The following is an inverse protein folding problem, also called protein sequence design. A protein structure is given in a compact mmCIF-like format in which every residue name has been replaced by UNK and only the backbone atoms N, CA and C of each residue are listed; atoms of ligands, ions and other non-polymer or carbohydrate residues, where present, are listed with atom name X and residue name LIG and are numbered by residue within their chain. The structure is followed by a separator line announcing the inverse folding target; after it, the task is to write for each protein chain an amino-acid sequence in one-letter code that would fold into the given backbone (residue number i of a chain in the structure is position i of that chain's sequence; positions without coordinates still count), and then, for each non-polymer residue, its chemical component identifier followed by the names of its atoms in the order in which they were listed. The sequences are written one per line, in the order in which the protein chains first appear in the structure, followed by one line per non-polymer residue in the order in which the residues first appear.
data_IF_481910620169
#
_entry.id   IF_481910620169
#
_cell.length_a   1.000
_cell.length_b   1.000
_cell.length_c   1.000
_cell.angle_alpha   90.00
_cell.angle_beta   90.00
_cell.angle_gamma   90.00
#
_symmetry.space_group_name_H-M   'P 1'
#
loop_
_entity.id
_entity.type
_entity.pdbx_description
1 polymer ?
#
# COMPACT_ATOMS: atom_id res chain seq x y z
N UNK A 1 6.12 -39.50 -18.21
CA UNK A 1 6.92 -37.88 -17.68
C UNK A 1 7.75 -38.02 -16.21
N UNK A 2 9.06 -37.91 -16.86
CA UNK A 2 9.95 -38.17 -15.88
C UNK A 2 10.23 -36.38 -15.55
N UNK A 3 10.05 -36.21 -14.31
CA UNK A 3 10.62 -35.47 -13.78
C UNK A 3 12.20 -35.34 -12.57
N UNK A 4 13.19 -35.15 -13.22
CA UNK A 4 14.11 -34.84 -12.42
C UNK A 4 14.43 -33.53 -11.82
N UNK A 5 13.37 -33.44 -10.15
CA UNK A 5 13.64 -32.46 -9.81
C UNK A 5 15.23 -31.80 -9.03
N UNK A 6 15.93 -30.98 -10.04
CA UNK A 6 17.42 -30.90 -9.53
C UNK A 6 17.39 -30.14 -8.36
N UNK A 7 18.10 -30.45 -7.38
CA UNK A 7 17.98 -30.16 -6.14
C UNK A 7 18.21 -28.79 -5.83
N UNK A 8 18.81 -28.29 -6.65
CA UNK A 8 19.32 -26.88 -6.67
C UNK A 8 18.56 -25.31 -6.78
N UNK A 9 17.01 -26.52 -7.92
CA UNK A 9 16.10 -25.53 -7.87
C UNK A 9 14.74 -25.28 -6.99
N UNK A 10 14.85 -24.30 -6.40
CA UNK A 10 13.51 -23.67 -5.64
C UNK A 10 13.00 -22.97 -6.23
N UNK A 11 11.47 -24.14 -6.30
CA UNK A 11 10.60 -23.24 -7.05
C UNK A 11 9.83 -22.74 -5.98
N UNK A 12 8.84 -21.01 -6.54
CA UNK A 12 7.94 -20.25 -5.74
C UNK A 12 7.35 -20.03 -6.46
N UNK A 13 5.74 -20.60 -6.07
CA UNK A 13 4.42 -20.13 -6.63
C UNK A 13 4.10 -18.27 -6.22
N UNK A 14 3.70 -17.72 -6.73
CA UNK A 14 3.19 -16.28 -6.18
C UNK A 14 1.30 -16.19 -6.89
N UNK A 15 0.84 -17.28 -6.16
CA UNK A 15 -0.51 -16.88 -6.18
C UNK A 15 -1.40 -15.78 -6.25
N UNK A 16 -2.02 -14.98 -6.78
CA UNK A 16 -3.07 -13.90 -7.30
C UNK A 16 -4.43 -14.16 -7.84
N UNK A 17 -5.69 -14.49 -6.71
CA UNK A 17 -6.84 -14.50 -7.24
C UNK A 17 -7.30 -13.35 -7.09
N UNK A 18 -6.65 -12.21 -7.72
CA UNK A 18 -7.58 -11.41 -8.42
C UNK A 18 -7.02 -10.60 -9.99
N UNK A 19 -7.76 -9.54 -10.43
CA UNK A 19 -7.33 -8.74 -11.61
C UNK A 19 -6.33 -7.69 -10.89
N UNK A 20 -5.19 -7.30 -11.78
CA UNK A 20 -4.53 -6.10 -12.16
C UNK A 20 -5.47 -5.57 -12.94
N UNK A 21 -6.45 -5.08 -12.89
CA UNK A 21 -7.06 -3.91 -13.58
C UNK A 21 -7.57 -3.00 -12.75
N UNK A 22 -8.10 -1.88 -13.11
CA UNK A 22 -8.75 -0.65 -12.57
C UNK A 22 -9.85 -0.84 -12.64
N UNK A 23 -10.76 -1.59 -13.24
CA UNK A 23 -12.27 -1.76 -14.11
C UNK A 23 -12.58 -3.22 -13.05
N UNK A 24 -11.76 -3.95 -12.95
CA UNK A 24 -12.16 -5.25 -12.72
C UNK A 24 -11.60 -5.55 -11.25
N UNK A 25 -12.79 -6.87 -10.79
CA UNK A 25 -12.08 -7.45 -9.14
C UNK A 25 -11.96 -6.29 -8.10
N UNK A 26 -10.92 -6.15 -7.58
CA UNK A 26 -10.71 -5.08 -6.19
C UNK A 26 -9.98 -3.61 -6.79
N UNK A 27 -10.65 -3.66 -8.54
CA UNK A 27 -9.30 -2.64 -8.98
C UNK A 27 -8.03 -2.11 -8.88
N UNK A 28 -7.48 -2.72 -8.12
CA UNK A 28 -5.95 -2.76 -7.31
C UNK A 28 -5.09 -3.01 -8.73
N UNK A 29 -4.16 -2.45 -9.44
CA UNK A 29 -2.81 -3.04 -10.14
C UNK A 29 -1.06 -2.71 -9.96
N UNK A 30 -1.54 -3.19 -8.39
CA UNK A 30 -0.25 -3.14 -7.69
C UNK A 30 -0.40 -4.32 -6.69
N UNK A 31 0.11 -4.96 -6.48
CA UNK A 31 0.36 -5.78 -5.37
C UNK A 31 1.19 -6.24 -4.80
N UNK A 32 1.28 -6.51 -3.60
CA UNK A 32 2.33 -7.08 -3.04
C UNK A 32 1.81 -8.76 -2.69
N UNK A 33 2.85 -9.57 -2.82
CA UNK A 33 2.93 -10.92 -2.87
C UNK A 33 3.58 -12.00 -2.32
N UNK A 34 3.06 -12.42 -1.25
CA UNK A 34 4.22 -13.21 -0.14
C UNK A 34 4.06 -14.57 -1.14
N UNK A 35 5.67 -15.13 -1.00
CA UNK A 35 5.55 -16.44 -2.13
C UNK A 35 5.12 -17.89 -1.26
N UNK A 36 4.31 -18.75 -2.07
CA UNK A 36 3.62 -19.40 -1.80
C UNK A 36 4.06 -21.19 -1.98
N UNK A 37 3.41 -22.24 -1.37
CA UNK A 37 3.63 -23.40 -1.85
C UNK A 37 2.39 -23.15 -3.43
N UNK A 38 2.85 -24.46 -4.25
CA UNK A 38 1.89 -24.80 -5.47
C UNK A 38 -0.08 -24.90 -4.92
N UNK A 39 -0.04 -25.23 -3.09
CA UNK A 39 -1.07 -24.90 -2.77
C UNK A 39 -1.67 -23.41 -2.55
N UNK A 40 -0.71 -22.69 -2.77
CA UNK A 40 -1.29 -21.04 -2.25
C UNK A 40 -1.42 -20.67 -0.42
N UNK A 41 -0.27 -21.38 0.04
CA UNK A 41 0.23 -21.59 1.68
C UNK A 41 1.12 -20.89 1.41
N UNK A 42 1.36 -20.06 2.55
CA UNK A 42 2.20 -18.72 2.20
C UNK A 42 3.72 -19.47 3.12
N UNK A 43 4.88 -19.24 2.13
CA UNK A 43 6.15 -19.44 2.57
C UNK A 43 6.77 -18.94 4.03
N UNK A 44 7.43 -19.37 4.58
CA UNK A 44 7.66 -19.09 6.16
C UNK A 44 7.28 -17.93 6.80
N UNK A 45 7.86 -17.47 7.41
CA UNK A 45 7.27 -16.44 8.90
C UNK A 45 6.60 -15.12 8.44
N UNK A 46 6.16 -15.01 7.02
CA UNK A 46 5.47 -13.68 6.34
C UNK A 46 3.99 -13.53 6.59
N UNK A 47 3.50 -12.17 7.24
CA UNK A 47 2.05 -12.24 7.14
C UNK A 47 1.94 -11.02 6.35
N UNK A 48 0.46 -11.17 6.17
CA UNK A 48 -0.12 -9.74 5.53
C UNK A 48 -0.55 -9.00 6.72
N UNK A 49 -0.43 -7.90 6.90
CA UNK A 49 -1.06 -6.99 7.59
C UNK A 49 -1.90 -5.74 6.42
N UNK A 50 -3.02 -5.33 7.02
CA UNK A 50 -3.97 -4.16 6.51
C UNK A 50 -3.60 -2.79 7.57
N UNK A 51 -2.84 -1.73 6.84
CA UNK A 51 -2.48 -0.50 7.77
C UNK A 51 -3.40 0.30 7.27
N UNK A 52 -4.29 1.38 8.02
CA UNK A 52 -5.30 2.28 7.91
C UNK A 52 -4.66 3.73 7.81
N UNK A 53 -4.20 4.53 6.75
CA UNK A 53 -3.38 5.45 7.00
C UNK A 53 -4.56 6.92 6.42
N UNK A 54 -4.28 7.84 7.40
CA UNK A 54 -5.05 8.71 7.50
C UNK A 54 -4.12 10.29 6.62
N UNK A 55 -4.42 10.96 5.59
CA UNK A 55 -3.99 11.88 5.15
C UNK A 55 -4.41 13.09 5.16
N UNK A 56 -4.20 14.15 6.12
CA UNK A 56 -4.80 15.05 6.52
C UNK A 56 -4.38 16.27 5.75
N UNK A 57 -4.85 16.80 4.84
CA UNK A 57 -5.01 17.94 3.87
C UNK A 57 -5.22 19.49 5.00
N UNK A 58 -3.77 20.20 4.89
CA UNK A 58 -3.97 21.17 6.02
C UNK A 58 -4.88 22.97 5.18
N UNK A 59 -5.52 23.27 6.45
CA UNK A 59 -6.29 24.49 6.46
C UNK A 59 -5.98 26.26 5.40
N UNK A 60 -4.83 25.79 4.45
CA UNK A 60 -4.42 27.07 3.72
C UNK A 60 -5.65 27.35 2.22
N UNK A 61 -5.16 28.49 1.74
CA UNK A 61 -6.10 28.92 0.37
C UNK A 61 -5.50 28.02 -0.43
N UNK A 62 -5.71 27.45 -1.29
CA UNK A 62 -5.31 26.50 -2.41
C UNK A 62 -4.85 25.20 -1.92
N UNK A 63 -4.79 24.52 -0.63
CA UNK A 63 -3.80 24.00 -0.23
C UNK A 63 -4.53 22.35 -0.47
N UNK A 64 -5.22 22.15 -1.30
CA UNK A 64 -5.92 20.83 -2.01
C UNK A 64 -5.15 20.29 -3.40
N UNK A 65 -5.29 19.18 -3.62
CA UNK A 65 -4.43 18.73 -4.72
C UNK A 65 -5.61 17.49 -5.42
N UNK A 66 -5.52 18.13 -6.78
CA UNK A 66 -6.22 17.25 -7.76
C UNK A 66 -4.88 16.27 -8.39
N UNK A 67 -3.77 15.96 -8.04
CA UNK A 67 -2.57 15.64 -8.43
C UNK A 67 -2.74 14.19 -7.73
N UNK A 68 -2.45 12.60 -8.51
CA UNK A 68 -2.19 11.50 -8.42
C UNK A 68 -1.01 11.53 -6.71
N UNK A 69 -1.53 11.02 -5.69
CA UNK A 69 -0.51 11.08 -4.49
C UNK A 69 -0.30 9.39 -4.20
N UNK A 70 1.44 9.67 -3.79
CA UNK A 70 1.46 8.08 -3.59
C UNK A 70 2.45 8.24 -2.30
N UNK A 71 2.24 6.71 -1.58
CA UNK A 71 3.17 6.06 -0.24
C UNK A 71 3.52 4.85 0.19
N UNK A 72 5.07 5.33 0.42
CA UNK A 72 5.59 3.89 0.79
C UNK A 72 5.84 4.07 2.41
N UNK A 73 5.48 3.26 2.91
CA UNK A 73 5.73 3.14 4.35
C UNK A 73 6.94 1.71 4.90
N UNK A 74 8.01 1.92 5.87
CA UNK A 74 8.95 1.45 6.28
C UNK A 74 8.85 1.30 7.50
N UNK A 75 9.08 -0.14 7.55
CA UNK A 75 8.80 -0.31 8.98
C UNK A 75 10.25 -1.34 8.88
N UNK A 76 10.43 -2.04 10.02
CA UNK A 76 12.19 -2.26 10.63
C UNK A 76 12.32 -3.62 9.81
N UNK A 77 11.38 -4.42 9.42
CA UNK A 77 11.32 -5.78 8.83
C UNK A 77 11.42 -5.46 6.95
N UNK A 78 10.64 -4.86 6.60
CA UNK A 78 10.22 -4.86 5.23
C UNK A 78 9.89 -3.18 4.79
N UNK A 79 9.26 -2.81 3.54
CA UNK A 79 8.54 -2.18 3.30
C UNK A 79 7.32 -2.51 2.44
N UNK A 80 6.52 -1.67 1.79
CA UNK A 80 4.90 -1.97 1.64
C UNK A 80 4.94 -1.66 0.09
N UNK A 81 6.41 -1.50 -0.78
CA UNK A 81 6.59 -0.83 -1.97
C UNK A 81 5.50 0.73 -2.05
N UNK A 82 5.52 1.12 -3.11
CA UNK A 82 5.09 2.35 -3.42
C UNK A 82 3.69 2.00 -3.83
N UNK A 83 2.39 2.98 -3.03
CA UNK A 83 1.13 2.29 -3.36
C UNK A 83 0.20 4.01 -3.91
N UNK A 84 0.03 3.76 -5.00
CA UNK A 84 -1.49 4.88 -4.95
C UNK A 84 -2.95 5.37 -4.31
N UNK A 85 -2.33 6.03 -3.66
CA UNK A 85 -3.62 7.08 -2.58
C UNK A 85 -4.69 6.82 -3.44
N UNK A 86 -5.47 6.17 -4.30
CA UNK A 86 -5.90 6.30 -5.43
C UNK A 86 -7.70 6.00 -4.58
N UNK A 87 -8.06 5.40 -3.44
CA UNK A 87 -9.24 4.65 -2.93
C UNK A 87 -9.30 4.99 -1.51
N UNK A 88 -9.89 6.66 -1.22
CA UNK A 88 -9.89 6.83 0.29
C UNK A 88 -11.49 6.63 0.63
N UNK A 89 -11.88 6.76 1.88
CA UNK A 89 -13.21 7.09 1.89
C UNK A 89 -14.17 8.31 1.65
N UNK A 90 -13.52 8.79 0.56
CA UNK A 90 -13.84 10.38 0.28
C UNK A 90 -13.62 10.00 -1.20
N UNK A 91 -14.46 10.32 -1.96
CA UNK A 91 -14.92 10.81 -3.48
C UNK A 91 -13.78 11.49 -4.49
N UNK A 92 -14.24 12.46 -3.77
CA UNK A 92 -13.04 13.70 -3.86
C UNK A 92 -11.66 13.58 -2.86
N UNK A 93 -10.27 13.30 -3.33
CA UNK A 93 -9.44 13.49 -1.96
C UNK A 93 -8.50 14.42 -2.02
N UNK A 94 -7.96 14.48 -0.54
CA UNK A 94 -6.94 15.25 -0.46
C UNK A 94 -7.42 17.14 -0.73
N UNK A 95 -8.79 17.28 -0.69
CA UNK A 95 -9.47 18.37 -0.31
C UNK A 95 -8.81 19.46 0.95
N UNK A 96 -8.66 20.98 0.54
CA UNK A 96 -8.03 21.74 2.05
C UNK A 96 -9.00 20.92 3.42
N UNK A 97 -8.33 21.32 4.32
CA UNK A 97 -9.46 20.39 5.86
C UNK A 97 -9.92 19.16 5.70
N UNK A 98 -9.13 18.47 4.65
CA UNK A 98 -10.25 17.03 4.67
C UNK A 98 -9.07 16.09 5.51
N UNK A 99 -9.71 15.25 5.71
CA UNK A 99 -9.21 13.94 6.25
C UNK A 99 -9.77 12.78 5.51
N UNK A 100 -8.64 12.43 4.38
CA UNK A 100 -8.72 11.33 3.59
C UNK A 100 -8.26 10.06 4.22
N UNK A 101 -8.81 8.49 4.72
CA UNK A 101 -8.61 7.44 5.07
C UNK A 101 -8.26 6.53 3.94
N UNK A 102 -7.51 5.81 3.93
CA UNK A 102 -6.94 4.68 3.17
C UNK A 102 -6.63 3.69 3.47
N UNK A 103 -7.10 2.36 2.86
CA UNK A 103 -6.83 0.89 3.86
C UNK A 103 -5.33 0.22 2.57
N UNK A 104 -4.47 -0.01 3.24
CA UNK A 104 -3.27 -0.44 2.23
C UNK A 104 -2.81 -2.16 2.87
N UNK A 105 -2.84 -2.77 1.97
CA UNK A 105 -2.37 -4.49 2.60
C UNK A 105 -0.92 -3.91 2.04
N UNK A 106 -0.27 -4.95 2.71
CA UNK A 106 1.65 -5.07 3.02
C UNK A 106 2.18 -6.03 3.53
N UNK A 107 3.14 -6.64 3.68
CA UNK A 107 3.71 -7.50 4.50
C UNK A 107 3.81 -7.26 5.36
N UNK A 108 3.77 -7.65 6.49
CA UNK A 108 4.00 -7.14 8.20
C UNK A 108 5.11 -6.55 7.96
N UNK A 109 5.11 -5.40 8.08
CA UNK A 109 6.83 -4.36 8.19
C UNK A 109 7.17 -4.17 9.72
N UNK A 110 6.97 -4.26 10.41
CA UNK A 110 7.40 -4.35 12.23
C UNK A 110 7.11 -2.75 12.01
N UNK A 111 8.07 -2.47 13.20
CA UNK A 111 7.65 -1.07 14.10
C UNK A 111 7.77 0.04 12.93
N UNK A 112 7.02 0.48 12.86
CA UNK A 112 7.14 1.34 11.40
C UNK A 112 8.04 2.25 11.85
N UNK A 113 9.20 3.08 10.49
CA UNK A 113 9.61 3.78 11.16
C UNK A 113 9.80 5.25 10.87
N UNK A 114 9.33 5.47 8.98
CA UNK A 114 9.50 6.88 8.35
C UNK A 114 8.50 5.81 6.92
N UNK A 115 8.03 7.45 6.63
CA UNK A 115 7.07 7.53 5.34
C UNK A 115 7.72 7.70 4.25
N UNK A 116 7.76 7.94 3.09
CA UNK A 116 8.00 8.77 1.66
C UNK A 116 6.49 8.68 0.91
N UNK A 117 6.22 9.96 0.93
CA UNK A 117 4.80 10.87 0.41
C UNK A 117 5.34 11.49 -0.91
N UNK A 118 4.37 11.31 -1.79
CA UNK A 118 5.09 12.31 -2.93
C UNK A 118 4.04 12.28 -4.11
N UNK A 119 3.66 13.44 -4.48
CA UNK A 119 2.70 13.56 -5.75
C UNK A 119 3.58 13.47 -7.53
N UNK A 120 2.55 13.56 -8.45
CA UNK A 120 3.33 13.21 -9.45
C UNK A 120 2.92 15.16 -10.59
N UNK A 121 2.56 15.55 -9.79
CA UNK A 121 2.28 16.92 -9.94
C UNK A 121 1.46 17.51 -11.22
N UNK A 122 0.41 16.23 -11.63
CA UNK A 122 -0.74 16.48 -12.54
C UNK A 122 -2.11 16.77 -11.98
N UNK A 123 -2.68 17.80 -13.21
CA UNK A 123 -4.18 18.20 -13.22
C UNK A 123 -3.85 19.76 -12.64
N UNK A 124 -4.60 20.24 -12.97
CA UNK A 124 -4.76 21.88 -11.99
C UNK A 124 -5.08 21.63 -10.60
N UNK A 125 -4.34 23.02 -10.08
CA UNK A 125 -3.57 22.86 -8.61
C UNK A 125 -3.43 22.16 -7.84
N UNK A 126 -2.02 21.60 -8.71
CA UNK A 126 -1.08 20.47 -8.26
C UNK A 126 -0.16 20.64 -7.15
N UNK A 127 0.06 22.18 -6.79
CA UNK A 127 0.69 22.27 -5.25
C UNK A 127 -0.43 21.60 -4.09
N UNK A 128 0.42 21.26 -3.33
CA UNK A 128 -0.21 20.41 -2.31
C UNK A 128 -0.08 20.82 -0.78
N UNK A 129 -0.76 21.25 0.47
CA UNK A 129 -0.41 21.53 1.57
C UNK A 129 -0.72 20.53 2.32
N UNK A 130 0.24 19.31 2.72
CA UNK A 130 -0.33 18.08 3.49
C UNK A 130 0.18 18.39 4.82
N UNK A 131 -0.88 18.77 5.71
CA UNK A 131 -0.57 19.08 6.95
C UNK A 131 0.07 17.58 7.88
N UNK A 132 -0.69 16.53 7.98
CA UNK A 132 0.48 15.31 8.60
C UNK A 132 -0.17 14.15 7.60
N UNK A 133 0.37 13.09 8.71
CA UNK A 133 -0.47 11.53 7.80
C UNK A 133 0.20 10.45 9.00
N UNK A 134 -0.87 9.83 9.43
CA UNK A 134 -1.01 8.83 10.78
C UNK A 134 -1.33 7.65 10.51
N UNK A 135 -1.18 6.59 10.87
CA UNK A 135 -1.14 5.45 10.25
C UNK A 135 -1.44 4.48 11.18
N UNK A 136 -2.97 4.07 11.69
CA UNK A 136 -3.00 2.63 12.27
C UNK A 136 -2.08 1.10 12.21
N UNK A 137 -0.98 1.26 12.76
CA UNK A 137 -0.65 -0.05 12.46
C UNK A 137 -1.20 -1.64 13.05
N UNK A 138 -1.54 -2.00 12.59
CA UNK A 138 -2.63 -3.57 13.45
C UNK A 138 -1.87 -4.51 14.40
N UNK A 139 -0.49 -4.46 14.65
CA UNK A 139 0.16 -5.21 16.12
C UNK A 139 1.19 -3.97 16.74
N UNK A 140 0.34 -2.50 16.54
CA UNK A 140 1.07 -1.89 17.70
C UNK A 140 -0.11 -1.70 18.75
N UNK A 141 0.36 -3.22 19.68
CA UNK A 141 -1.01 -2.67 20.78
C UNK A 141 -1.24 -4.63 21.03
N UNK A 142 0.03 -5.59 20.80
CA UNK A 142 0.29 -6.69 21.27
C UNK A 142 2.29 -7.14 21.42
N UNK A 143 1.85 -6.22 22.89
CA UNK A 143 2.82 -7.00 23.58
C UNK A 143 2.95 -7.75 24.78
#
# INVERSE_FOLDING_TARGET
KISLSDPTVEEYWFVTNQWFDNSKGDRQTVRELLPTDEAGNILGNKTEAEYKVHVFTGDKAGAGTDANVFLTMYGAKEDSGERQLERSNRMNKFERKQEDIFLIKAVHLGELRKIKIRHDNKGGGAAWYLDRVEIDDPEEGKT
#
